data_IF_244593995767
#
_entry.id   IF_244593995767
#
_cell.length_a   1.000
_cell.length_b   1.000
_cell.length_c   1.000
_cell.angle_alpha   90.00
_cell.angle_beta   90.00
_cell.angle_gamma   90.00
#
_symmetry.space_group_name_H-M   'P 1'
#
loop_
_entity.id
_entity.type
_entity.pdbx_description
1 polymer ?
#
# COMPACT_ATOMS: atom_id res chain seq x y z
N UNK A 1 -17.91 -10.18 -15.78
CA UNK A 1 -17.23 -9.05 -16.91
C UNK A 1 -17.21 -7.93 -16.03
N UNK A 2 -16.25 -7.34 -16.38
CA UNK A 2 -15.73 -5.54 -15.19
C UNK A 2 -14.91 -4.63 -15.78
N UNK A 3 -16.28 -4.10 -16.42
CA UNK A 3 -15.58 -2.55 -16.69
C UNK A 3 -17.23 -2.16 -16.11
N UNK A 4 -17.52 -0.70 -16.43
CA UNK A 4 -18.63 -0.02 -15.94
C UNK A 4 -19.50 -0.48 -16.39
N UNK A 5 -19.58 -0.78 -17.65
CA UNK A 5 -20.35 -1.32 -19.20
C UNK A 5 -19.91 -3.02 -19.49
N UNK A 6 -20.17 -3.93 -19.21
CA UNK A 6 -20.02 -5.08 -19.96
C UNK A 6 -21.00 -6.24 -20.39
N UNK A 7 -21.19 -6.68 -21.67
CA UNK A 7 -21.86 -7.75 -22.14
C UNK A 7 -21.24 -8.72 -22.49
N UNK A 8 -21.93 -10.14 -22.85
CA UNK A 8 -21.47 -11.46 -23.27
C UNK A 8 -22.23 -11.71 -24.58
N UNK A 9 -21.81 -11.73 -25.84
CA UNK A 9 -22.75 -11.72 -27.26
C UNK A 9 -22.70 -13.59 -27.39
N UNK A 10 -22.99 -14.44 -27.02
CA UNK A 10 -23.10 -15.83 -26.84
C UNK A 10 -23.11 -15.99 -28.16
N UNK A 11 -24.04 -15.96 -29.12
CA UNK A 11 -23.93 -16.58 -30.64
C UNK A 11 -22.31 -16.15 -31.55
N UNK A 12 -22.11 -15.27 -31.30
CA UNK A 12 -20.90 -15.37 -31.55
C UNK A 12 -19.01 -15.10 -30.78
N UNK A 13 -19.61 -15.49 -29.67
CA UNK A 13 -18.28 -15.72 -28.26
C UNK A 13 -17.78 -14.48 -28.29
N UNK A 14 -18.42 -13.43 -28.37
CA UNK A 14 -17.74 -11.98 -28.92
C UNK A 14 -18.07 -11.10 -26.99
N UNK A 15 -16.96 -11.08 -26.30
CA UNK A 15 -16.72 -10.10 -24.79
C UNK A 15 -16.84 -8.56 -25.05
N UNK A 16 -17.79 -8.06 -24.64
CA UNK A 16 -17.69 -6.83 -25.06
C UNK A 16 -17.74 -5.80 -23.38
N UNK A 17 -16.54 -4.53 -23.83
CA UNK A 17 -16.10 -3.93 -22.57
C UNK A 17 -16.34 -2.43 -22.55
N UNK A 18 -17.18 -1.58 -21.85
CA UNK A 18 -16.53 -0.05 -22.28
C UNK A 18 -16.74 0.28 -20.77
N UNK A 19 -15.81 1.31 -20.45
CA UNK A 19 -15.54 2.31 -19.72
C UNK A 19 -16.01 3.54 -19.53
N UNK A 20 -16.79 4.12 -18.78
CA UNK A 20 -17.52 5.07 -18.96
C UNK A 20 -16.12 6.35 -18.39
N UNK A 21 -15.21 6.60 -17.50
CA UNK A 21 -14.45 6.94 -17.08
C UNK A 21 -13.05 7.40 -17.81
N UNK A 22 -12.69 8.19 -17.49
CA UNK A 22 -11.60 8.29 -18.70
C UNK A 22 -10.37 7.94 -17.71
N UNK A 23 -9.68 6.79 -18.26
CA UNK A 23 -8.66 6.39 -17.29
C UNK A 23 -7.21 5.98 -18.58
N UNK A 24 -6.07 6.13 -18.09
CA UNK A 24 -4.72 6.22 -18.20
C UNK A 24 -4.31 4.98 -18.75
N UNK A 25 -3.91 4.98 -20.23
CA UNK A 25 -3.11 3.31 -20.67
C UNK A 25 -2.50 2.15 -19.98
N UNK A 26 -2.12 3.28 -19.04
CA UNK A 26 -1.27 1.65 -18.06
C UNK A 26 -2.32 0.94 -17.46
N UNK A 27 -3.32 1.22 -17.22
CA UNK A 27 -4.49 0.52 -16.39
C UNK A 27 -5.15 -0.46 -17.10
N UNK A 28 -4.93 0.22 -18.30
CA UNK A 28 -5.94 -1.34 -19.33
C UNK A 28 -5.25 -2.67 -18.88
N UNK A 29 -6.49 -3.71 -18.92
CA UNK A 29 -5.90 -4.53 -18.63
C UNK A 29 -6.76 -6.04 -18.83
N UNK A 30 -6.47 -7.31 -19.76
CA UNK A 30 -6.97 -8.29 -20.51
C UNK A 30 -6.41 -9.23 -19.52
N UNK A 31 -7.31 -9.73 -19.28
CA UNK A 31 -7.05 -11.25 -18.94
C UNK A 31 -8.22 -12.66 -19.40
N UNK A 32 -7.49 -14.06 -19.63
CA UNK A 32 -8.32 -14.75 -20.78
C UNK A 32 -7.96 -15.83 -19.83
N UNK A 33 -8.96 -17.32 -19.63
CA UNK A 33 -8.95 -18.10 -19.12
C UNK A 33 -10.44 -19.39 -18.80
N UNK A 34 -9.52 -19.84 -18.09
CA UNK A 34 -11.26 -20.53 -17.25
C UNK A 34 -11.12 -20.28 -16.11
N UNK A 35 -11.56 -19.11 -16.26
CA UNK A 35 -12.35 -18.34 -14.69
C UNK A 35 -13.55 -18.45 -14.64
N UNK A 36 -14.13 -18.75 -12.95
CA UNK A 36 -14.74 -18.66 -12.88
C UNK A 36 -15.34 -17.85 -11.95
N UNK A 37 -16.87 -17.19 -12.05
CA UNK A 37 -17.01 -16.37 -10.67
C UNK A 37 -17.60 -16.36 -9.55
N UNK A 38 -17.53 -15.81 -8.95
CA UNK A 38 -18.28 -15.73 -7.50
C UNK A 38 -18.50 -14.20 -6.60
N UNK A 39 -19.81 -13.89 -6.19
CA UNK A 39 -20.00 -12.81 -5.71
C UNK A 39 -19.40 -13.25 -4.13
N UNK A 40 -18.72 -11.76 -3.86
CA UNK A 40 -18.15 -11.54 -2.30
C UNK A 40 -19.42 -10.51 -1.58
N UNK A 41 -19.61 -9.44 -2.01
CA UNK A 41 -20.54 -8.83 -1.99
C UNK A 41 -21.37 -7.62 -2.89
N UNK A 42 -22.11 -6.64 -2.70
CA UNK A 42 -23.16 -6.15 -3.48
C UNK A 42 -22.79 -5.92 -4.70
N UNK A 43 -21.59 -5.85 -4.66
CA UNK A 43 -20.82 -4.56 -5.97
C UNK A 43 -19.48 -5.70 -6.43
N UNK A 44 -19.23 -6.74 -6.09
CA UNK A 44 -17.82 -6.98 -5.97
C UNK A 44 -17.97 -8.76 -5.96
N UNK A 45 -16.89 -8.77 -6.99
CA UNK A 45 -17.10 -10.63 -7.51
C UNK A 45 -15.48 -10.56 -7.43
N UNK A 46 -15.25 -12.11 -7.20
CA UNK A 46 -13.96 -12.77 -7.64
C UNK A 46 -13.88 -13.32 -8.62
N UNK A 47 -12.95 -13.91 -9.57
CA UNK A 47 -12.95 -14.61 -10.66
C UNK A 47 -11.46 -14.93 -10.25
N UNK A 48 -11.65 -16.37 -10.30
CA UNK A 48 -10.55 -17.30 -10.46
C UNK A 48 -10.24 -18.73 -10.89
N UNK A 49 -9.25 -19.34 -11.27
CA UNK A 49 -9.30 -21.08 -11.90
C UNK A 49 -10.56 -21.59 -11.04
N UNK A 50 -10.99 -22.59 -11.29
CA UNK A 50 -11.89 -23.52 -10.08
C UNK A 50 -11.33 -24.19 -8.57
N UNK A 51 -10.28 -24.57 -8.96
CA UNK A 51 -9.32 -24.59 -7.64
C UNK A 51 -8.68 -23.90 -6.83
N UNK A 52 -9.01 -22.52 -7.33
CA UNK A 52 -8.76 -21.22 -6.08
C UNK A 52 -10.01 -20.66 -5.78
N UNK A 53 -10.87 -20.42 -6.44
CA UNK A 53 -12.01 -19.91 -6.27
C UNK A 53 -12.60 -20.04 -5.02
N UNK A 54 -12.48 -21.38 -4.56
CA UNK A 54 -13.22 -21.75 -2.78
C UNK A 54 -12.62 -20.67 -1.79
N UNK A 55 -11.23 -20.73 -1.83
CA UNK A 55 -10.27 -20.19 -1.17
C UNK A 55 -10.78 -19.26 -0.85
N UNK A 56 -10.44 -18.31 -1.95
CA UNK A 56 -10.54 -17.05 -2.52
C UNK A 56 -12.08 -16.33 -1.93
N UNK A 57 -13.13 -17.01 -2.05
CA UNK A 57 -14.25 -16.43 -1.73
C UNK A 57 -14.18 -16.55 0.05
N UNK A 58 -13.93 -17.50 0.16
CA UNK A 58 -13.23 -17.92 1.84
C UNK A 58 -13.15 -16.69 2.54
N UNK A 59 -11.66 -15.93 2.06
CA UNK A 59 -10.77 -15.26 2.64
C UNK A 59 -11.60 -13.36 2.14
N UNK A 60 -12.03 -13.48 1.17
CA UNK A 60 -12.86 -11.80 1.04
C UNK A 60 -14.70 -11.81 0.78
N UNK A 61 -15.56 -12.97 1.09
CA UNK A 61 -17.03 -12.75 1.25
C UNK A 61 -17.14 -11.77 2.39
N UNK A 62 -18.02 -10.77 1.90
CA UNK A 62 -18.21 -9.59 3.06
C UNK A 62 -17.12 -8.58 3.54
N UNK A 63 -15.85 -9.03 3.36
CA UNK A 63 -14.83 -8.06 3.56
C UNK A 63 -14.69 -6.81 2.71
N UNK A 64 -14.72 -7.63 1.16
CA UNK A 64 -14.36 -5.89 0.27
C UNK A 64 -15.41 -5.14 0.26
N UNK A 65 -16.55 -5.50 0.85
CA UNK A 65 -17.50 -4.13 1.09
C UNK A 65 -17.57 -4.03 2.40
N UNK A 66 -16.84 -3.93 3.07
CA UNK A 66 -16.63 -3.28 4.32
C UNK A 66 -15.29 -2.48 4.72
N UNK A 67 -14.71 -3.22 3.48
CA UNK A 67 -13.54 -2.15 3.04
C UNK A 67 -13.65 -0.56 2.28
N UNK A 68 -14.58 -1.19 1.25
CA UNK A 68 -15.33 -0.17 0.22
C UNK A 68 -16.26 1.17 1.04
N UNK A 69 -16.62 0.60 1.62
CA UNK A 69 -17.60 1.47 2.77
C UNK A 69 -16.43 2.31 3.49
N UNK A 70 -15.36 1.58 4.28
CA UNK A 70 -14.67 2.39 4.81
C UNK A 70 -14.04 3.17 4.11
N UNK A 71 -13.43 3.28 3.04
CA UNK A 71 -12.71 3.75 2.17
C UNK A 71 -13.69 5.03 1.48
N UNK A 72 -15.36 4.48 1.33
CA UNK A 72 -15.83 5.74 1.27
C UNK A 72 -16.27 6.89 2.16
N UNK A 73 -16.62 6.56 3.35
CA UNK A 73 -16.36 7.07 4.44
C UNK A 73 -15.73 8.18 5.10
N UNK A 74 -14.12 7.79 4.03
CA UNK A 74 -12.78 8.91 3.85
C UNK A 74 -12.40 9.35 2.85
N UNK A 75 -13.16 9.14 1.56
CA UNK A 75 -12.48 9.96 0.36
C UNK A 75 -14.23 9.96 -0.16
N UNK A 76 -14.90 10.15 -0.04
CA UNK A 76 -16.21 9.75 -0.89
C UNK A 76 -16.74 8.72 -1.68
N UNK A 77 -17.92 8.97 -2.80
CA UNK A 77 -18.53 7.67 -3.28
C UNK A 77 -16.92 6.96 -4.16
N UNK A 78 -17.54 5.81 -4.14
CA UNK A 78 -16.67 4.87 -5.07
C UNK A 78 -17.48 4.74 -7.02
N UNK A 79 -16.72 5.48 -7.68
CA UNK A 79 -17.39 6.18 -8.94
C UNK A 79 -17.22 4.87 -9.35
N UNK A 80 -16.61 3.88 -9.75
CA UNK A 80 -16.29 2.51 -10.78
C UNK A 80 -17.25 1.72 -11.15
N UNK A 81 -18.46 1.79 -10.03
CA UNK A 81 -19.79 0.99 -9.94
C UNK A 81 -19.33 -0.41 -9.44
N UNK A 82 -18.62 -1.23 -9.84
CA UNK A 82 -17.82 -2.45 -8.97
C UNK A 82 -16.66 -2.70 -8.89
N UNK A 83 -16.62 -3.57 -7.75
CA UNK A 83 -14.45 -3.70 -7.46
C UNK A 83 -14.95 -5.33 -7.66
N UNK A 84 -14.40 -5.86 -8.43
CA UNK A 84 -14.39 -7.00 -8.77
C UNK A 84 -12.89 -7.59 -8.44
N UNK A 85 -12.50 -8.61 -8.39
CA UNK A 85 -10.66 -9.03 -8.09
C UNK A 85 -10.87 -10.73 -9.09
N UNK A 86 -9.40 -10.07 -9.81
CA UNK A 86 -9.16 -11.44 -10.45
C UNK A 86 -8.32 -12.11 -9.28
N UNK A 87 -7.87 -13.57 -9.32
CA UNK A 87 -6.61 -14.13 -8.92
C UNK A 87 -5.91 -14.97 -10.39
N UNK A 88 -4.54 -14.52 -10.42
CA UNK A 88 -3.88 -14.41 -11.12
C UNK A 88 -2.90 -15.88 -11.23
N UNK A 89 -2.52 -16.94 -11.92
CA UNK A 89 -1.17 -17.54 -11.69
C UNK A 89 -0.19 -17.00 -10.75
N UNK A 90 0.98 -18.12 -10.33
CA UNK A 90 1.49 -17.81 -9.72
C UNK A 90 2.90 -17.21 -10.38
N UNK A 91 2.71 -17.30 -11.93
CA UNK A 91 3.85 -16.41 -13.42
C UNK A 91 3.50 -15.14 -13.13
N UNK A 92 2.63 -14.46 -11.84
CA UNK A 92 2.04 -13.00 -12.20
C UNK A 92 3.12 -12.45 -11.69
N UNK A 93 3.69 -11.42 -12.00
CA UNK A 93 4.97 -10.83 -12.18
C UNK A 93 5.01 -9.89 -10.68
N UNK A 94 4.03 -9.77 -10.12
CA UNK A 94 3.91 -8.80 -9.24
C UNK A 94 2.80 -9.15 -8.11
N UNK A 95 2.36 -8.34 -7.07
CA UNK A 95 1.78 -8.57 -6.12
C UNK A 95 0.49 -8.24 -6.57
N UNK A 96 -0.07 -6.99 -7.03
CA UNK A 96 -1.27 -6.57 -7.47
C UNK A 96 -1.41 -5.50 -8.44
N UNK A 97 -2.60 -5.13 -8.97
CA UNK A 97 -2.53 -4.17 -10.04
C UNK A 97 -4.09 -3.53 -9.84
N UNK A 98 -3.94 -2.32 -9.81
CA UNK A 98 -5.30 -1.62 -9.59
C UNK A 98 -6.34 -1.32 -10.78
N UNK A 99 -6.26 -2.07 -11.54
CA UNK A 99 -6.58 -2.25 -12.83
C UNK A 99 -8.68 -1.54 -12.53
N UNK A 100 -9.46 -0.85 -12.44
CA UNK A 100 -10.16 -0.37 -13.15
C UNK A 100 -11.17 -1.03 -13.03
N UNK A 101 -12.14 -1.38 -11.93
CA UNK A 101 -13.35 -2.14 -12.05
C UNK A 101 -13.01 -3.83 -11.67
N UNK A 102 -11.57 -4.44 -12.21
CA UNK A 102 -11.29 -5.53 -12.04
C UNK A 102 -9.40 -5.55 -11.47
N UNK A 103 -9.38 -5.70 -10.54
CA UNK A 103 -8.33 -5.54 -9.61
C UNK A 103 -7.33 -7.04 -10.12
N UNK A 104 -6.16 -7.16 -10.55
CA UNK A 104 -5.70 -8.29 -10.30
C UNK A 104 -4.19 -8.45 -9.45
N UNK A 105 -4.62 -9.31 -9.06
CA UNK A 105 -3.93 -10.21 -7.77
C UNK A 105 -3.34 -11.79 -7.89
N UNK A 106 -1.93 -12.03 -7.57
CA UNK A 106 -1.15 -12.90 -7.68
C UNK A 106 -2.19 -14.14 -6.73
N UNK A 107 -2.45 -15.01 -7.06
CA UNK A 107 -3.00 -16.56 -6.32
C UNK A 107 -2.40 -16.90 -4.86
N UNK A 108 -0.64 -16.45 -4.93
CA UNK A 108 -0.24 -17.19 -3.65
C UNK A 108 -0.65 -16.18 -2.76
N UNK A 109 -0.88 -15.00 -3.01
CA UNK A 109 -1.20 -14.43 -1.64
C UNK A 109 -2.13 -14.87 -0.84
N UNK A 110 -3.13 -15.80 -0.97
CA UNK A 110 -4.19 -16.37 -0.81
C UNK A 110 -3.50 -17.48 0.66
N UNK A 111 -2.29 -17.69 0.40
CA UNK A 111 -1.46 -18.46 1.74
C UNK A 111 -1.63 -17.55 2.89
N UNK A 112 -1.59 -16.25 2.99
CA UNK A 112 -1.44 -15.42 4.16
C UNK A 112 -2.47 -14.07 4.03
N UNK A 113 -3.50 -14.26 5.68
CA UNK A 113 -4.07 -13.27 5.62
C UNK A 113 -4.09 -12.27 5.71
N UNK A 114 -3.21 -11.53 6.17
CA UNK A 114 -2.54 -10.22 6.44
C UNK A 114 -2.01 -9.77 4.98
N UNK A 115 -1.21 -10.19 4.64
CA UNK A 115 -1.29 -10.30 3.51
C UNK A 115 -1.86 -9.58 2.20
N UNK A 116 -2.81 -10.81 1.86
CA UNK A 116 -4.09 -10.21 1.03
C UNK A 116 -5.07 -9.51 1.90
N UNK A 117 -5.09 -9.07 2.65
CA UNK A 117 -5.79 -7.84 3.04
C UNK A 117 -5.30 -6.73 3.07
N UNK A 118 -4.05 -6.33 3.12
CA UNK A 118 -3.65 -5.17 3.16
C UNK A 118 -3.23 -4.68 1.82
N UNK A 119 -2.93 -5.61 0.94
CA UNK A 119 -2.54 -5.54 -0.34
C UNK A 119 -4.24 -4.89 -1.42
N UNK A 120 -5.30 -6.05 -0.71
CA UNK A 120 -6.75 -5.53 -1.12
C UNK A 120 -6.86 -4.17 -0.96
N UNK A 121 -6.56 -4.05 0.13
CA UNK A 121 -7.12 -2.29 0.86
C UNK A 121 -6.13 -1.35 0.20
N UNK A 122 -5.03 -1.87 -0.37
CA UNK A 122 -4.51 -0.74 -1.29
C UNK A 122 -4.73 -0.29 -2.56
N UNK A 123 -5.02 -1.73 -3.32
CA UNK A 123 -5.80 -1.79 -4.47
C UNK A 123 -6.96 -0.58 -4.52
N UNK A 124 -7.85 -1.21 -3.39
CA UNK A 124 -9.19 -0.37 -2.87
C UNK A 124 -8.86 1.52 -3.01
N UNK A 125 -7.41 1.62 -2.21
CA UNK A 125 -7.61 3.40 -2.52
C UNK A 125 -6.77 4.06 -3.83
N UNK A 126 -6.26 2.96 -4.41
CA UNK A 126 -6.23 3.29 -5.96
C UNK A 126 -7.24 3.57 -6.93
N UNK A 127 -8.97 3.59 -6.14
CA UNK A 127 -9.70 3.91 -6.86
C UNK A 127 -10.07 5.30 -6.66
N UNK A 128 -9.06 6.11 -5.96
CA UNK A 128 -9.15 7.40 -5.89
C UNK A 128 -7.70 8.29 -6.40
N UNK A 129 -6.75 7.12 -5.36
CA UNK A 129 -5.57 7.83 -5.79
C UNK A 129 -4.80 7.22 -6.87
N UNK A 130 -4.39 7.55 -7.84
CA UNK A 130 -3.70 6.78 -9.21
C UNK A 130 -4.75 6.52 -9.99
N UNK A 131 -6.44 5.99 -9.84
CA UNK A 131 -7.07 5.80 -11.18
C UNK A 131 -7.90 7.53 -11.23
N UNK A 132 -8.50 7.87 -10.23
CA UNK A 132 -9.18 8.96 -10.67
C UNK A 132 -8.40 10.39 -10.65
N UNK A 133 -7.58 10.57 -9.63
CA UNK A 133 -6.35 11.18 -9.65
C UNK A 133 -5.09 10.72 -9.50
N UNK A 134 -4.70 10.51 -10.66
CA UNK A 134 -3.51 10.26 -11.34
C UNK A 134 -1.94 10.99 -11.54
N UNK A 135 -0.49 10.41 -11.42
CA UNK A 135 0.20 10.89 -11.42
C UNK A 135 0.54 11.31 -12.76
N UNK A 136 0.96 12.33 -13.27
CA UNK A 136 1.31 12.89 -14.76
C UNK A 136 2.23 12.30 -15.46
N UNK A 137 3.15 11.95 -14.91
CA UNK A 137 4.56 11.39 -15.28
C UNK A 137 5.14 10.36 -14.08
N UNK A 138 6.16 9.44 -14.47
CA UNK A 138 6.49 8.18 -13.52
C UNK A 138 7.16 8.68 -12.43
N UNK A 139 7.98 10.07 -12.48
CA UNK A 139 8.47 10.53 -11.54
C UNK A 139 7.75 11.48 -10.49
N UNK A 140 6.32 11.51 -10.38
CA UNK A 140 5.47 11.74 -9.85
C UNK A 140 4.86 10.69 -9.34
N UNK A 141 5.31 9.24 -9.46
CA UNK A 141 4.56 8.21 -9.43
C UNK A 141 4.33 8.19 -7.42
N UNK A 142 4.93 8.72 -7.03
CA UNK A 142 4.62 8.86 -5.46
C UNK A 142 3.13 9.40 -5.16
N UNK A 143 2.89 10.17 -5.96
CA UNK A 143 1.41 10.51 -6.26
C UNK A 143 0.10 9.75 -6.25
N UNK A 144 0.39 8.55 -6.31
CA UNK A 144 -0.52 7.50 -6.88
C UNK A 144 0.16 6.51 -5.59
N UNK A 145 0.97 6.20 -5.52
CA UNK A 145 1.53 4.98 -4.49
C UNK A 145 1.46 5.38 -2.54
N UNK A 146 1.98 6.76 -2.58
CA UNK A 146 2.27 7.23 -1.41
C UNK A 146 0.97 7.79 -0.92
N UNK A 147 0.22 8.27 -1.64
CA UNK A 147 -1.29 8.65 -1.25
C UNK A 147 -2.16 7.56 -0.99
N UNK A 148 -1.99 6.29 -1.98
CA UNK A 148 -3.04 5.08 -1.96
C UNK A 148 -2.43 4.16 -1.01
N UNK A 149 -0.95 4.14 -0.31
CA UNK A 149 -0.65 3.46 0.70
C UNK A 149 -0.93 4.45 2.00
N UNK A 150 -1.13 5.89 2.24
CA UNK A 150 -2.02 6.39 3.35
C UNK A 150 -2.99 6.04 3.48
N UNK A 151 -3.82 6.11 2.38
CA UNK A 151 -4.93 5.81 1.99
C UNK A 151 -5.81 4.66 2.85
N UNK A 152 -4.66 3.27 2.33
CA UNK A 152 -4.19 2.19 2.94
C UNK A 152 -4.65 2.17 4.29
N UNK A 153 -3.82 2.47 4.84
CA UNK A 153 -3.79 2.69 6.52
C UNK A 153 -4.94 2.97 6.99
N UNK A 154 -5.24 4.15 6.75
CA UNK A 154 -6.36 5.13 7.22
C UNK A 154 -7.79 4.24 7.36
N UNK A 155 -7.91 3.43 6.08
CA UNK A 155 -9.14 2.26 5.97
C UNK A 155 -8.59 0.91 6.74
N UNK A 156 -7.34 0.80 7.01
CA UNK A 156 -6.95 -0.42 7.80
C UNK A 156 -7.10 0.38 9.36
N UNK A 157 -6.63 1.00 9.72
CA UNK A 157 -7.02 1.99 11.05
C UNK A 157 -8.46 1.26 11.49
N UNK A 158 -9.21 2.34 10.71
CA UNK A 158 -11.16 2.55 10.87
C UNK A 158 -11.40 0.80 10.66
N UNK A 159 -11.47 -0.30 10.37
CA UNK A 159 -11.41 -1.50 10.33
C UNK A 159 -11.02 -2.50 11.09
N UNK A 160 -9.79 -2.00 11.35
CA UNK A 160 -9.31 -3.17 12.40
C UNK A 160 -8.24 -2.56 13.52
N UNK A 161 -8.61 -1.04 13.31
CA UNK A 161 -7.56 -0.53 14.78
C UNK A 161 -6.44 -0.13 14.35
N UNK A 162 -5.79 1.01 15.38
CA UNK A 162 -4.28 1.59 14.96
C UNK A 162 -3.46 0.34 15.61
N UNK A 163 -3.49 -0.74 16.56
CA UNK A 163 -2.65 -1.52 16.88
C UNK A 163 -2.08 -2.41 15.46
N UNK A 164 -3.35 -3.10 15.03
CA UNK A 164 -2.73 -3.71 13.91
C UNK A 164 -1.49 -2.67 12.78
N UNK A 165 -2.37 -1.36 12.73
CA UNK A 165 -1.72 -0.70 11.31
C UNK A 165 -0.63 -0.54 11.97
N UNK A 166 -0.44 -0.21 12.96
CA UNK A 166 1.03 0.25 13.29
C UNK A 166 2.16 -0.82 13.40
N UNK A 167 1.32 -2.17 13.74
CA UNK A 167 2.43 -3.61 13.39
C UNK A 167 2.80 -3.31 11.68
N UNK A 168 1.83 -3.56 11.18
CA UNK A 168 1.74 -3.35 9.48
C UNK A 168 2.79 -2.66 9.09
N UNK A 169 2.54 -1.05 9.45
CA UNK A 169 3.47 0.23 9.46
C UNK A 169 4.75 -0.41 9.82
N UNK A 170 5.11 -0.99 10.90
CA UNK A 170 6.26 -1.35 11.63
C UNK A 170 7.12 -2.49 10.46
N UNK A 171 5.87 -3.65 10.11
CA UNK A 171 6.63 -4.39 8.95
C UNK A 171 7.14 -3.48 8.14
N UNK A 172 6.33 -2.92 7.29
CA UNK A 172 6.72 -1.84 6.36
C UNK A 172 7.96 -1.15 6.00
N UNK A 173 7.95 -0.11 6.98
CA UNK A 173 9.07 0.54 7.71
C UNK A 173 10.31 -0.23 7.67
N UNK A 174 10.54 -1.46 8.33
CA UNK A 174 11.60 -2.35 8.71
C UNK A 174 12.30 -2.46 7.10
N UNK A 175 11.00 -3.06 6.29
CA UNK A 175 11.72 -3.36 4.81
C UNK A 175 12.28 -2.24 4.32
N UNK A 176 11.84 -0.86 3.91
CA UNK A 176 12.46 0.16 3.81
C UNK A 176 13.97 -0.02 4.18
N UNK A 177 14.09 0.35 5.18
CA UNK A 177 14.94 0.11 6.52
C UNK A 177 16.18 -0.97 5.72
N UNK A 178 16.23 -1.78 5.49
CA UNK A 178 16.28 -2.79 4.86
C UNK A 178 16.75 -2.59 3.49
N UNK A 179 16.07 -2.03 2.54
CA UNK A 179 16.22 -1.88 1.33
C UNK A 179 17.14 -0.32 0.87
N UNK A 180 17.32 0.30 2.37
CA UNK A 180 18.19 1.65 2.14
C UNK A 180 19.45 0.89 2.71
N UNK A 181 19.70 0.01 3.64
CA UNK A 181 20.90 -0.71 3.91
C UNK A 181 21.65 -1.63 2.92
N UNK A 182 20.41 -1.87 1.94
CA UNK A 182 20.83 -2.49 0.46
C UNK A 182 21.42 -2.26 -0.41
N UNK A 183 20.95 -0.98 -0.67
CA UNK A 183 20.95 0.09 -2.05
C UNK A 183 21.94 1.43 -1.86
N UNK A 184 21.83 1.75 -0.64
CA UNK A 184 23.00 2.47 0.05
C UNK A 184 21.86 3.97 0.17
N UNK A 185 22.17 4.86 1.31
CA UNK A 185 21.37 5.91 1.23
C UNK A 185 20.96 7.14 -0.09
N UNK A 186 22.18 7.40 -0.93
CA UNK A 186 22.49 8.20 -1.51
C UNK A 186 22.23 7.77 -3.02
N UNK A 187 21.30 6.60 -3.16
CA UNK A 187 20.75 6.28 -4.18
C UNK A 187 19.65 7.16 -4.95
N UNK A 188 19.60 7.31 -6.18
CA UNK A 188 19.14 8.58 -6.60
C UNK A 188 18.10 7.59 -6.77
N UNK A 189 17.03 7.02 -6.50
CA UNK A 189 15.40 5.74 -6.25
C UNK A 189 15.40 6.04 -4.98
N UNK A 190 15.91 6.95 -3.93
CA UNK A 190 15.22 6.91 -2.88
C UNK A 190 15.03 8.24 -3.05
N UNK A 191 14.52 9.28 -3.40
CA UNK A 191 14.14 10.00 -3.58
C UNK A 191 12.74 10.31 -4.19
N UNK A 192 11.94 11.11 -3.94
CA UNK A 192 10.34 10.75 -4.11
C UNK A 192 10.02 11.50 -5.52
N UNK A 193 10.64 12.24 -5.92
CA UNK A 193 10.76 12.49 -7.20
C UNK A 193 11.89 12.28 -8.08
N UNK A 194 12.09 11.16 -8.30
CA UNK A 194 13.29 10.44 -8.83
C UNK A 194 13.57 10.75 -10.42
N UNK A 195 14.81 11.63 -10.76
CA UNK A 195 14.87 11.90 -12.54
C UNK A 195 14.94 10.58 -12.68
N UNK A 196 14.40 10.29 -13.84
CA UNK A 196 14.29 9.04 -15.03
C UNK A 196 15.24 9.50 -16.26
N UNK A 197 16.15 8.88 -16.65
CA UNK A 197 17.39 9.17 -17.70
C UNK A 197 16.25 8.49 -18.58
N UNK A 198 16.80 8.89 -19.90
CA UNK A 198 16.13 8.03 -21.25
C UNK A 198 16.34 6.47 -21.69
N UNK A 199 15.60 6.04 -21.60
CA UNK A 199 15.60 4.75 -21.34
C UNK A 199 15.67 3.59 -20.58
N UNK A 200 15.97 4.64 -19.19
CA UNK A 200 15.68 3.46 -18.03
C UNK A 200 14.42 3.09 -18.15
N UNK A 201 13.60 1.48 -17.48
CA UNK A 201 12.63 1.77 -17.62
C UNK A 201 12.01 1.70 -16.12
N UNK A 202 10.58 2.91 -16.58
CA UNK A 202 10.04 3.22 -14.94
C UNK A 202 9.57 1.91 -13.57
N UNK A 203 10.21 0.61 -14.00
CA UNK A 203 9.68 -0.07 -13.10
C UNK A 203 10.43 -0.04 -11.78
N UNK A 204 11.87 0.46 -12.08
CA UNK A 204 13.02 0.97 -11.33
C UNK A 204 12.29 1.63 -10.24
N UNK A 205 11.41 2.21 -9.73
CA UNK A 205 10.15 2.79 -9.30
C UNK A 205 9.48 2.40 -8.46
N UNK A 206 9.27 1.22 -8.86
CA UNK A 206 8.09 0.78 -8.05
C UNK A 206 9.05 -0.41 -7.14
N UNK A 207 9.21 0.49 -5.76
CA UNK A 207 10.11 0.39 -5.13
C UNK A 207 9.41 1.08 -3.60
N UNK A 208 9.81 0.64 -2.24
CA UNK A 208 9.38 1.08 -1.17
C UNK A 208 9.46 2.31 -0.78
N UNK A 209 10.51 3.09 -1.52
CA UNK A 209 10.45 4.73 -1.38
C UNK A 209 9.25 4.97 -1.78
N UNK A 210 8.94 5.18 -2.94
CA UNK A 210 7.50 5.59 -3.72
C UNK A 210 6.15 5.19 -2.99
N UNK A 211 6.72 4.01 -2.26
CA UNK A 211 5.17 3.85 -1.23
C UNK A 211 5.22 3.95 -0.32
N UNK A 212 6.59 3.59 0.49
CA UNK A 212 6.49 3.97 2.19
C UNK A 212 6.93 5.44 2.37
N UNK A 213 8.46 5.40 1.93
CA UNK A 213 8.63 7.30 2.11
C UNK A 213 7.62 8.16 1.46
N UNK A 214 6.79 7.69 0.37
CA UNK A 214 5.29 8.52 -0.22
C UNK A 214 4.33 8.80 1.03
N UNK A 215 4.49 7.38 1.60
CA UNK A 215 2.98 7.79 2.84
C UNK A 215 3.39 8.40 3.63
N UNK A 216 5.12 8.56 4.73
CA UNK A 216 5.45 9.33 5.23
C UNK A 216 5.26 10.98 5.37
N UNK A 217 5.39 11.07 4.06
CA UNK A 217 5.30 12.32 3.23
C UNK A 217 4.19 12.85 3.52
N UNK A 218 3.08 11.86 2.98
CA UNK A 218 1.59 12.15 3.39
C UNK A 218 1.42 12.69 4.65
N UNK A 219 1.90 11.37 5.77
CA UNK A 219 1.46 11.50 7.00
C UNK A 219 2.25 12.99 7.62
N UNK A 220 3.28 12.94 7.09
CA UNK A 220 4.50 14.82 7.47
C UNK A 220 2.95 15.70 7.27
N UNK A 221 2.40 15.75 5.96
CA UNK A 221 1.09 16.51 5.60
C UNK A 221 -0.07 16.62 6.26
N UNK A 222 -0.25 15.55 6.81
CA UNK A 222 -1.68 15.50 7.97
C UNK A 222 -1.18 15.24 9.47
N UNK A 223 -0.15 15.39 9.53
CA UNK A 223 0.70 15.77 10.80
C UNK A 223 0.58 17.67 11.21
N UNK A 224 1.08 18.64 10.06
CA UNK A 224 1.41 19.97 9.67
C UNK A 224 0.15 20.54 10.19
N UNK A 225 -1.10 19.95 9.35
CA UNK A 225 -2.56 20.54 9.61
C UNK A 225 -3.25 20.33 10.69
N UNK A 226 -2.89 19.08 11.83
CA UNK A 226 -2.67 19.53 13.37
C UNK A 226 -4.30 18.50 13.84
N UNK A 227 -5.03 18.57 12.58
CA UNK A 227 -6.15 17.85 12.22
C UNK A 227 -6.38 16.77 11.53
N UNK A 228 -6.56 15.30 11.39
CA UNK A 228 -6.85 14.18 10.68
C UNK A 228 -8.33 14.29 10.12
N UNK A 229 -9.54 15.31 10.85
CA UNK A 229 -10.60 14.92 10.23
C UNK A 229 -10.64 16.47 8.99
N UNK A 230 -10.06 17.29 9.21
CA UNK A 230 -9.92 18.31 8.55
C UNK A 230 -8.69 17.83 7.24
N UNK A 231 -7.23 17.01 7.43
CA UNK A 231 -6.61 16.65 6.27
C UNK A 231 -7.84 15.52 5.67
N UNK A 232 -8.23 14.67 5.84
CA UNK A 232 -9.86 14.23 5.28
C UNK A 232 -10.35 14.63 4.38
N UNK A 233 -11.12 15.97 4.99
CA UNK A 233 -11.75 17.12 4.03
C UNK A 233 -10.92 17.86 2.71
N UNK A 234 -9.48 17.92 3.51
CA UNK A 234 -8.81 18.49 2.04
C UNK A 234 -8.41 17.21 1.08
N UNK A 235 -8.28 15.61 1.67
CA UNK A 235 -8.33 14.40 0.82
C UNK A 235 -9.11 14.71 -0.10
N UNK A 236 -10.92 15.11 0.30
CA UNK A 236 -11.83 14.79 -0.70
C UNK A 236 -11.68 15.65 -1.55
N UNK A 237 -11.58 17.30 -1.27
CA UNK A 237 -11.39 18.47 -1.62
C UNK A 237 -10.81 18.12 -3.07
N UNK A 238 -9.04 17.73 -2.77
CA UNK A 238 -8.34 17.19 -3.81
C UNK A 238 -8.79 16.19 -4.53
N UNK A 239 -9.18 14.97 -4.03
CA UNK A 239 -10.18 14.48 -5.20
C UNK A 239 -10.88 15.29 -6.33
N UNK A 240 -12.50 15.59 -5.51
CA UNK A 240 -13.20 16.45 -6.41
C UNK A 240 -12.58 17.14 -7.49
N UNK A 241 -11.57 18.27 -7.10
CA UNK A 241 -10.78 18.62 -7.98
C UNK A 241 -10.13 18.44 -8.75
N UNK A 242 -9.31 17.33 -8.74
CA UNK A 242 -7.94 16.40 -9.94
C UNK A 242 -8.98 15.61 -9.77
N UNK A 243 -10.35 15.02 -10.23
CA UNK A 243 -10.53 13.61 -10.98
C UNK A 243 -10.64 13.93 -12.05
N UNK A 244 -10.29 12.74 -12.98
CA UNK A 244 -10.18 12.55 -14.46
C UNK A 244 -8.89 13.36 -14.51
N UNK A 245 -7.86 13.88 -14.19
CA UNK A 245 -6.61 14.66 -14.55
C UNK A 245 -5.81 13.75 -13.88
N UNK A 246 -4.86 14.04 -14.51
CA UNK A 246 -3.13 13.80 -14.34
C UNK A 246 -2.19 15.39 -13.42
N UNK A 247 -1.68 14.75 -12.62
CA UNK A 247 -1.33 16.04 -11.92
C UNK A 247 0.74 16.08 -11.19
N UNK A 248 0.98 17.09 -10.93
CA UNK A 248 2.36 16.90 -10.45
C UNK A 248 2.32 17.53 -9.06
N UNK A 249 3.31 17.05 -8.43
CA UNK A 249 4.00 17.51 -6.61
C UNK A 249 3.23 18.78 -6.67
N UNK A 250 3.72 19.59 -7.01
CA UNK A 250 3.38 21.30 -7.51
C UNK A 250 1.46 21.19 -7.42
N UNK A 251 0.77 20.98 -7.77
CA UNK A 251 -0.83 20.91 -7.81
C UNK A 251 -1.15 20.42 -6.70
N UNK A 252 -0.61 18.66 -5.88
CA UNK A 252 -1.04 18.80 -4.37
C UNK A 252 -0.58 19.89 -3.76
N UNK A 253 0.56 20.32 -3.62
CA UNK A 253 1.18 21.39 -2.28
C UNK A 253 0.32 22.30 -2.59
N UNK A 254 -0.24 22.69 -3.91
CA UNK A 254 -0.34 24.11 -4.22
C UNK A 254 -2.16 24.18 -3.58
N UNK A 255 -2.98 22.75 -3.99
CA UNK A 255 -4.15 23.06 -3.26
C UNK A 255 -4.19 22.98 -2.03
N UNK A 256 -3.30 21.86 -1.49
CA UNK A 256 -2.72 21.87 0.51
C UNK A 256 -2.68 23.21 1.02
N UNK A 257 -1.94 24.01 0.20
CA UNK A 257 -1.39 25.46 1.07
C UNK A 257 -2.96 26.31 1.08
N UNK A 258 -3.88 25.94 -0.12
CA UNK A 258 -5.27 26.95 -0.28
C UNK A 258 -6.04 26.65 0.22
N UNK A 259 -5.99 25.11 0.79
CA UNK A 259 -7.05 24.71 1.53
C UNK A 259 -6.72 25.04 2.91
N UNK A 260 -5.36 25.17 3.30
CA UNK A 260 -5.32 25.46 5.10
C UNK A 260 -3.73 27.06 4.73
N UNK A 261 -4.66 28.00 4.52
CA UNK A 261 -4.16 29.36 4.33
C UNK A 261 -2.94 29.41 5.70
N UNK A 262 -3.25 29.26 7.10
CA UNK A 262 -2.64 29.34 8.14
C UNK A 262 -1.03 28.98 7.52
N UNK A 263 -1.04 27.85 7.30
CA UNK A 263 0.35 27.33 6.60
C UNK A 263 1.14 28.00 5.48
N UNK A 264 0.48 28.95 5.01
CA UNK A 264 1.32 29.65 3.83
C UNK A 264 1.72 30.84 4.71
N UNK A 265 1.83 31.76 5.66
CA UNK A 265 2.39 32.31 6.66
C UNK A 265 3.68 31.31 6.84
N UNK A 266 3.55 30.60 7.06
CA UNK A 266 5.15 29.63 7.54
C UNK A 266 5.53 29.39 6.43
N UNK A 267 5.24 29.41 5.38
CA UNK A 267 6.33 28.70 3.90
C UNK A 267 7.13 30.13 3.64
N UNK A 268 7.43 31.22 4.63
CA UNK A 268 8.18 32.52 4.31
C UNK A 268 9.45 32.40 4.64
N UNK A 269 10.31 31.76 3.62
CA UNK A 269 12.11 32.10 3.65
C UNK A 269 12.83 31.96 4.68
N UNK A 270 12.31 32.01 6.01
CA UNK A 270 12.97 32.27 7.38
C UNK A 270 12.69 31.71 8.48
N UNK A 271 11.69 31.28 8.56
CA UNK A 271 11.47 30.25 9.72
C UNK A 271 11.82 28.80 9.27
N UNK A 272 11.79 27.89 10.15
CA UNK A 272 12.77 26.64 9.86
C UNK A 272 11.01 26.10 9.16
N UNK A 273 10.86 25.90 8.02
CA UNK A 273 9.99 26.35 6.84
C UNK A 273 9.70 24.90 6.70
N UNK A 274 8.19 24.96 5.90
CA UNK A 274 8.11 23.51 5.38
C UNK A 274 8.64 22.44 4.33
N UNK A 275 9.23 21.70 4.95
CA UNK A 275 10.32 20.73 4.45
C UNK A 275 10.30 20.03 3.04
N UNK A 276 9.27 20.36 2.22
CA UNK A 276 8.78 19.73 0.99
C UNK A 276 9.52 19.74 0.07
N UNK A 277 10.29 20.48 -0.15
CA UNK A 277 11.61 20.30 -1.52
C UNK A 277 12.61 19.06 -0.88
N UNK A 278 13.11 19.44 0.37
CA UNK A 278 13.31 18.27 0.96
C UNK A 278 12.97 16.97 1.02
N UNK A 279 11.87 16.92 1.51
CA UNK A 279 11.03 15.41 1.42
C UNK A 279 10.98 14.70 -0.37
N UNK A 280 10.38 15.60 -0.78
CA UNK A 280 10.53 15.28 -2.32
C UNK A 280 11.95 14.98 -2.79
N UNK A 281 12.98 15.95 -2.80
CA UNK A 281 14.23 15.24 -3.57
C UNK A 281 15.70 15.16 -3.16
N UNK A 282 15.28 14.90 -1.17
CA UNK A 282 16.29 14.35 -0.80
C UNK A 282 16.39 13.16 -0.60
N UNK A 283 17.60 12.13 -0.98
CA UNK A 283 17.75 10.80 -0.91
C UNK A 283 17.77 10.31 0.71
N UNK A 284 17.60 8.76 0.63
CA UNK A 284 17.42 8.01 2.16
C UNK A 284 16.08 8.16 2.61
N UNK A 285 16.13 8.15 4.05
CA UNK A 285 15.14 7.75 4.52
C UNK A 285 14.38 8.68 4.58
N UNK A 286 12.91 8.27 5.03
CA UNK A 286 11.31 9.70 5.87
C UNK A 286 12.35 11.06 6.51
N UNK A 287 12.54 11.95 6.58
CA UNK A 287 12.62 12.71 7.37
C UNK A 287 11.57 12.60 8.55
N UNK A 288 10.62 12.15 8.55
CA UNK A 288 9.88 11.57 10.43
C UNK A 288 9.09 10.84 9.13
N UNK A 289 8.47 9.71 10.63
CA UNK A 289 7.74 8.64 10.77
C UNK A 289 6.73 8.90 11.69
N UNK A 290 5.54 7.99 11.13
CA UNK A 290 4.56 8.01 12.39
C UNK A 290 4.74 7.51 13.61
N UNK A 291 4.28 7.76 14.51
CA UNK A 291 4.11 7.14 15.99
C UNK A 291 3.56 5.84 16.07
N UNK A 292 4.02 4.69 16.65
CA UNK A 292 3.77 3.38 16.19
C UNK A 292 3.73 3.01 17.48
N UNK A 293 3.95 3.43 18.97
CA UNK A 293 3.89 3.04 19.70
C UNK A 293 2.48 2.50 20.06
N UNK A 294 1.39 2.53 19.81
CA UNK A 294 -0.05 1.95 19.94
C UNK A 294 0.31 0.20 19.21
N UNK A 295 1.30 0.14 18.55
CA UNK A 295 1.87 -1.09 17.89
C UNK A 295 2.56 -2.03 19.33
N UNK A 296 3.02 -1.68 20.13
CA UNK A 296 3.79 -1.84 21.24
C UNK A 296 3.75 -3.05 21.47
N UNK A 297 2.76 -3.41 21.49
CA UNK A 297 1.48 -5.07 22.56
C UNK A 297 2.32 -5.92 21.14
N UNK A 298 2.40 -6.02 20.26
CA UNK A 298 3.29 -7.09 18.83
C UNK A 298 4.37 -7.26 18.57
N UNK A 299 5.21 -5.72 18.61
CA UNK A 299 6.14 -5.57 18.58
C UNK A 299 7.56 -5.86 19.26
N UNK A 300 7.21 -5.59 20.68
CA UNK A 300 7.91 -5.86 22.10
C UNK A 300 8.49 -7.32 22.02
N UNK A 301 7.25 -8.39 22.07
CA UNK A 301 7.47 -9.44 22.00
C UNK A 301 8.69 -10.06 20.86
N UNK A 302 8.69 -9.51 19.54
CA UNK A 302 9.55 -9.65 18.53
C UNK A 302 10.93 -8.95 18.79
N UNK A 303 10.74 -7.73 19.63
CA UNK A 303 12.12 -7.33 19.65
C UNK A 303 13.00 -7.99 20.98
N UNK A 304 11.92 -8.77 22.16
CA UNK A 304 12.48 -9.47 23.32
C UNK A 304 13.47 -10.90 22.78
N UNK A 305 12.41 -11.52 22.13
CA UNK A 305 12.42 -12.72 21.83
C UNK A 305 14.34 -12.34 20.50
N UNK A 306 14.13 -11.48 19.39
CA UNK A 306 15.38 -11.49 18.75
C UNK A 306 16.30 -11.21 19.60
N UNK A 307 15.97 -10.42 20.82
CA UNK A 307 17.56 -10.31 21.99
C UNK A 307 18.02 -11.59 22.20
N UNK A 308 16.28 -12.10 22.76
CA UNK A 308 17.12 -13.35 23.45
C UNK A 308 18.39 -14.23 22.41
N UNK A 309 17.82 -14.31 21.07
CA UNK A 309 18.18 -15.53 20.32
C UNK A 309 19.64 -14.44 19.87
N UNK A 310 20.09 -13.17 19.26
CA UNK A 310 21.29 -12.61 19.46
C UNK A 310 22.39 -12.55 20.94
N UNK A 311 21.39 -13.15 21.92
CA UNK A 311 23.01 -12.97 23.22
C UNK A 311 23.73 -13.63 23.46
N UNK A 312 24.53 -13.15 24.01
CA UNK A 312 26.09 -13.60 23.88
C UNK A 312 26.30 -13.62 25.53
N UNK A 313 26.60 -15.26 26.11
CA UNK A 313 25.82 -16.27 24.72
C UNK A 313 24.62 -16.58 24.74
N UNK A 314 24.66 -17.54 24.16
CA UNK A 314 23.13 -17.67 23.87
C UNK A 314 22.63 -18.47 24.44
N UNK A 315 21.16 -18.04 25.43
CA UNK A 315 20.31 -19.14 26.42
C UNK A 315 19.26 -19.62 25.33
N UNK A 316 19.61 -20.91 24.70
CA UNK A 316 18.74 -21.45 24.02
C UNK A 316 16.92 -21.94 25.06
N UNK A 317 17.30 -22.21 26.60
CA UNK A 317 16.82 -22.61 26.83
C UNK A 317 15.22 -21.28 26.95
N UNK A 318 15.63 -20.10 27.66
CA UNK A 318 15.43 -19.04 27.46
C UNK A 318 14.86 -18.44 26.05
N UNK A 319 15.34 -18.74 25.22
CA UNK A 319 15.07 -18.18 23.56
C UNK A 319 13.16 -19.08 23.56
N UNK A 320 13.78 -20.59 23.14
CA UNK A 320 12.79 -20.86 23.27
C UNK A 320 11.36 -21.16 24.06
N UNK A 321 11.48 -20.82 25.51
CA UNK A 321 10.01 -20.72 26.61
C UNK A 321 10.08 -19.48 26.59
N UNK A 322 10.13 -18.46 25.72
CA UNK A 322 10.37 -16.85 25.80
C UNK A 322 8.75 -16.59 25.24
N UNK A 323 8.52 -17.09 24.06
CA UNK A 323 7.40 -16.81 23.39
C UNK A 323 6.32 -18.09 22.51
N UNK A 324 5.31 -18.35 22.39
CA UNK A 324 4.90 -19.15 21.19
C UNK A 324 4.59 -18.64 20.49
N UNK A 325 5.32 -18.65 19.47
CA UNK A 325 5.49 -17.67 18.21
C UNK A 325 4.33 -18.63 17.25
N UNK A 326 3.21 -19.54 17.76
CA UNK A 326 2.44 -20.09 16.99
C UNK A 326 1.02 -19.09 16.57
N UNK A 327 0.99 -18.55 18.07
CA UNK A 327 -0.03 -17.32 18.31
C UNK A 327 0.42 -15.93 17.84
N UNK A 328 1.83 -16.25 16.60
CA UNK A 328 1.73 -14.54 16.03
C UNK A 328 1.30 -14.32 14.97
N UNK A 329 0.98 -13.20 14.66
CA UNK A 329 0.49 -12.50 13.81
C UNK A 329 1.49 -12.61 12.31
N UNK A 330 0.75 -12.48 10.84
CA UNK A 330 2.51 -13.15 9.81
C UNK A 330 3.30 -11.96 10.11
N UNK A 331 2.98 -11.01 10.17
CA UNK A 331 4.27 -9.90 10.52
C UNK A 331 4.91 -9.92 11.36
N UNK A 332 4.05 -10.46 12.81
CA UNK A 332 5.42 -10.64 13.74
C UNK A 332 6.67 -11.86 13.37
N UNK A 333 5.76 -12.91 13.02
CA UNK A 333 6.90 -13.84 12.65
C UNK A 333 7.92 -13.11 11.12
N UNK A 334 7.33 -12.63 10.73
CA UNK A 334 8.32 -12.03 9.02
C UNK A 334 8.99 -11.14 10.11
N UNK A 335 8.77 -9.85 11.01
CA UNK A 335 9.40 -8.95 11.56
C UNK A 335 10.43 -9.39 12.54
N UNK A 336 10.77 -10.90 13.26
CA UNK A 336 11.24 -11.54 13.81
C UNK A 336 12.28 -11.73 13.33
N UNK A 337 11.84 -12.80 12.25
CA UNK A 337 13.14 -13.80 10.77
C UNK A 337 13.48 -12.65 10.22
N UNK A 338 13.35 -11.38 9.83
CA UNK A 338 14.05 -10.33 9.32
C UNK A 338 15.91 -9.69 10.11
N UNK A 339 15.00 -9.55 11.20
CA UNK A 339 15.82 -9.43 12.39
C UNK A 339 17.02 -10.16 12.70
N UNK A 340 16.75 -12.03 12.71
CA UNK A 340 17.59 -12.91 12.86
C UNK A 340 18.63 -12.88 11.67
N UNK A 341 17.93 -12.72 10.20
CA UNK A 341 18.01 -12.47 8.83
C UNK A 341 19.88 -11.05 9.08
N UNK A 342 19.00 -10.27 9.78
CA UNK A 342 20.86 -9.19 9.65
C UNK A 342 21.30 -9.45 10.40
N UNK A 343 21.66 -10.18 11.02
CA UNK A 343 22.48 -10.88 11.84
C UNK A 343 23.54 -12.42 11.26
N UNK A 344 22.79 -12.69 10.21
CA UNK A 344 23.05 -13.51 9.72
C UNK A 344 24.65 -13.55 9.04
N UNK A 345 25.44 -14.74 9.55
CA UNK A 345 24.75 -16.33 9.82
C UNK A 345 24.83 -16.20 11.25
N UNK A 346 23.50 -17.07 11.55
CA UNK A 346 23.93 -17.13 13.01
C UNK A 346 24.26 -18.78 13.20
N UNK A 347 25.19 -18.33 14.65
CA UNK A 347 26.57 -19.32 14.98
C UNK A 347 26.17 -20.99 14.47
N UNK A 348 27.56 -21.71 14.02
CA UNK A 348 27.08 -23.26 13.73
C UNK A 348 27.16 -23.97 14.96
N UNK A 349 25.43 -24.21 15.47
CA UNK A 349 25.21 -25.06 17.01
C UNK A 349 24.28 -24.41 17.39
N UNK A 350 23.51 -23.53 16.67
CA UNK A 350 21.93 -23.22 17.16
C UNK A 350 20.83 -23.42 16.15
N UNK A 351 21.34 -24.58 15.41
CA UNK A 351 20.26 -25.56 14.83
C UNK A 351 19.62 -26.80 15.54
N UNK A 352 18.68 -26.36 15.88
CA UNK A 352 17.68 -27.85 16.53
C UNK A 352 16.51 -28.14 15.52
N UNK A 353 16.17 -28.39 14.70
CA UNK A 353 14.98 -29.00 14.10
C UNK A 353 13.87 -28.92 14.87
#
# INVERSE_FOLDING_TARGET
MSCTHSYYVEEMGIFHFYMEHPVPVYLVALTAGHLLPADVGPRSRVWAEPCVLPLAVGKLSGRVEQWLQAAESLYGPYIWGRYDIVFLPPSFPIVAMENPCLTFVICSILDSEDFLLIDVIHEIAHGWFGNAVTNASWEEMWLSEGLATYAQRRITTLVYGATFTCLETTFRLEALNRQIRILGQDTPFSRLQAKLDTGVNPSNLMNLFTYEKGFCFVHYLSQLCGDQDNFDAFLRDYIEKFKFHSVVAHDLLESYLSFFPHLKGESTACSEGLEFERWLNAPGAPLTQPDLSQGSIFTSPVEALSELWMAEPLDIEAACNFANITDWQTFQTVLFLDKLLDQSPLRPGDYIF
#
